data_IF_939484529639
#
_entry.id   IF_939484529639
#
_cell.length_a   1.000
_cell.length_b   1.000
_cell.length_c   1.000
_cell.angle_alpha   90.00
_cell.angle_beta   90.00
_cell.angle_gamma   90.00
#
_symmetry.space_group_name_H-M   'P 1'
#
loop_
_entity.id
_entity.type
_entity.pdbx_description
1 polymer ?
#
# COMPACT_ATOMS: atom_id res chain seq x y z
N UNK A 1 -27.50 15.58 -25.47
CA UNK A 1 -27.21 14.92 -24.56
C UNK A 1 -26.75 13.61 -25.05
N UNK A 2 -25.71 13.19 -24.96
CA UNK A 2 -25.52 11.67 -25.49
C UNK A 2 -25.81 11.05 -24.15
N UNK A 3 -26.81 10.19 -24.04
CA UNK A 3 -26.51 9.27 -23.15
C UNK A 3 -25.72 8.25 -22.74
N UNK A 4 -24.42 8.98 -22.32
CA UNK A 4 -23.09 8.01 -21.65
C UNK A 4 -23.28 6.36 -21.70
N UNK A 5 -22.41 5.44 -21.42
CA UNK A 5 -22.27 3.99 -21.91
C UNK A 5 -22.85 3.36 -20.24
N UNK A 6 -23.00 4.38 -19.14
CA UNK A 6 -23.30 4.52 -17.97
C UNK A 6 -24.65 4.50 -17.97
N UNK A 7 -25.49 4.80 -18.54
CA UNK A 7 -27.14 5.37 -18.99
C UNK A 7 -27.43 4.12 -19.54
N UNK A 8 -26.59 3.09 -20.49
CA UNK A 8 -26.94 1.92 -21.46
C UNK A 8 -26.98 0.40 -20.15
N UNK A 9 -25.50 1.20 -19.39
CA UNK A 9 -25.87 -0.11 -18.17
C UNK A 9 -27.34 -0.48 -17.28
N UNK A 10 -27.36 0.71 -17.36
CA UNK A 10 -28.25 1.01 -16.16
C UNK A 10 -30.29 0.57 -16.68
N UNK A 11 -30.25 0.61 -17.84
CA UNK A 11 -31.30 0.54 -18.64
C UNK A 11 -31.49 -0.63 -19.37
N UNK A 12 -30.11 -1.57 -19.88
CA UNK A 12 -30.20 -2.90 -20.15
C UNK A 12 -29.14 -3.56 -19.92
N UNK A 13 -28.85 -4.20 -18.67
CA UNK A 13 -28.11 -4.78 -18.01
C UNK A 13 -27.33 -6.14 -18.80
N UNK A 14 -28.51 -6.52 -19.22
CA UNK A 14 -28.71 -7.90 -20.18
C UNK A 14 -27.58 -7.66 -21.73
N UNK A 15 -27.63 -6.43 -22.23
CA UNK A 15 -27.25 -6.46 -23.41
C UNK A 15 -25.65 -5.78 -23.05
N UNK A 16 -25.51 -4.84 -21.83
CA UNK A 16 -24.57 -4.75 -21.27
C UNK A 16 -23.23 -5.74 -20.74
N UNK A 17 -23.71 -6.61 -20.56
CA UNK A 17 -22.77 -7.81 -19.96
C UNK A 17 -22.84 -8.39 -21.35
N UNK A 18 -23.22 -8.88 -22.45
CA UNK A 18 -23.02 -9.24 -23.55
C UNK A 18 -21.99 -8.70 -24.07
N UNK A 19 -21.93 -7.06 -24.49
CA UNK A 19 -21.11 -5.92 -25.16
C UNK A 19 -19.76 -6.13 -24.33
N UNK A 20 -19.97 -6.25 -22.92
CA UNK A 20 -18.60 -6.00 -21.90
C UNK A 20 -17.71 -7.64 -22.16
N UNK A 21 -18.29 -8.65 -22.23
CA UNK A 21 -18.20 -10.04 -22.51
C UNK A 21 -17.27 -9.75 -24.07
N UNK A 22 -17.95 -9.27 -25.09
CA UNK A 22 -17.49 -8.94 -26.56
C UNK A 22 -15.72 -8.28 -26.16
N UNK A 23 -16.07 -7.41 -25.51
CA UNK A 23 -14.94 -6.43 -25.36
C UNK A 23 -13.61 -6.63 -24.35
N UNK A 24 -14.07 -7.54 -23.44
CA UNK A 24 -13.06 -7.66 -22.77
C UNK A 24 -12.38 -9.49 -23.56
N UNK A 25 -12.95 -9.56 -24.33
CA UNK A 25 -12.21 -10.83 -25.47
C UNK A 25 -11.83 -10.19 -26.14
N UNK A 26 -12.11 -9.39 -26.35
CA UNK A 26 -11.11 -8.27 -27.63
C UNK A 26 -9.94 -8.17 -26.89
N UNK A 27 -10.18 -7.27 -25.55
CA UNK A 27 -8.84 -7.32 -24.97
C UNK A 27 -7.83 -8.14 -24.61
N UNK A 28 -7.85 -9.67 -24.21
CA UNK A 28 -7.07 -10.58 -24.16
C UNK A 28 -7.55 -11.45 -25.44
N UNK A 29 -7.70 -11.26 -26.53
CA UNK A 29 -7.44 -12.08 -27.28
C UNK A 29 -6.09 -11.06 -28.33
N UNK A 30 -6.66 -9.70 -28.45
CA UNK A 30 -5.55 -8.71 -29.43
C UNK A 30 -4.58 -7.58 -28.71
N UNK A 31 -4.29 -8.14 -26.74
CA UNK A 31 -3.66 -7.30 -26.44
C UNK A 31 -4.08 -5.77 -26.05
N UNK A 32 -5.37 -5.34 -26.83
CA UNK A 32 -5.68 -3.92 -26.85
C UNK A 32 -5.86 -3.49 -25.40
N UNK A 33 -5.98 -2.15 -25.22
CA UNK A 33 -6.90 -1.70 -23.71
C UNK A 33 -7.63 -0.93 -24.27
N UNK A 34 -9.14 -1.23 -23.52
CA UNK A 34 -10.04 -0.06 -24.20
C UNK A 34 -10.33 0.64 -22.73
N UNK A 35 -10.50 2.03 -23.06
CA UNK A 35 -11.51 2.71 -21.99
C UNK A 35 -12.78 2.72 -22.35
N UNK A 36 -13.83 3.21 -21.57
CA UNK A 36 -15.26 3.81 -21.51
C UNK A 36 -15.18 5.24 -21.13
N UNK A 37 -15.91 5.88 -22.24
CA UNK A 37 -15.73 7.59 -21.75
C UNK A 37 -17.48 7.75 -22.23
N UNK A 38 -18.02 8.73 -21.27
CA UNK A 38 -19.27 9.50 -21.56
C UNK A 38 -19.64 10.58 -22.40
N UNK A 39 -18.46 11.43 -21.92
CA UNK A 39 -18.53 12.43 -22.98
C UNK A 39 -17.15 12.71 -23.46
N UNK A 40 -17.33 14.25 -24.69
CA UNK A 40 -16.29 14.46 -25.31
C UNK A 40 -14.96 14.82 -24.65
N UNK A 41 -15.67 15.45 -23.13
CA UNK A 41 -14.22 16.35 -22.15
C UNK A 41 -13.45 15.38 -21.63
N UNK A 42 -14.28 14.19 -21.47
CA UNK A 42 -13.23 12.99 -20.76
C UNK A 42 -12.60 12.27 -21.62
N UNK A 43 -13.09 12.43 -22.99
CA UNK A 43 -12.25 11.88 -24.05
C UNK A 43 -10.81 12.83 -24.28
N UNK A 44 -10.83 13.97 -24.13
CA UNK A 44 -9.82 15.22 -24.11
C UNK A 44 -8.90 14.92 -23.18
N UNK A 45 -9.51 14.56 -21.63
CA UNK A 45 -8.78 14.13 -20.59
C UNK A 45 -7.92 12.84 -20.50
N UNK A 46 -8.82 12.08 -20.77
CA UNK A 46 -7.96 10.66 -21.55
C UNK A 46 -6.69 11.03 -22.15
N UNK A 47 -7.08 11.28 -23.44
CA UNK A 47 -5.73 11.81 -24.34
C UNK A 47 -4.79 12.52 -24.06
N UNK A 48 -5.55 13.38 -22.76
CA UNK A 48 -4.13 13.87 -22.30
C UNK A 48 -3.36 13.65 -21.31
N UNK A 49 -4.13 12.40 -20.17
CA UNK A 49 -3.27 11.63 -19.50
C UNK A 49 -2.71 10.59 -20.07
N UNK A 50 -3.08 10.28 -21.44
CA UNK A 50 -2.28 9.36 -21.98
C UNK A 50 -0.85 9.62 -22.35
N UNK A 51 -1.39 10.80 -23.26
CA UNK A 51 0.34 11.46 -23.75
C UNK A 51 0.95 12.02 -22.34
N UNK A 52 0.61 12.14 -21.20
CA UNK A 52 1.32 13.10 -20.50
C UNK A 52 2.18 11.17 -19.68
N UNK A 53 1.17 10.07 -19.67
CA UNK A 53 2.44 9.01 -19.25
C UNK A 53 2.91 8.46 -20.17
N UNK A 54 2.40 8.97 -21.71
CA UNK A 54 3.94 8.03 -22.51
C UNK A 54 5.17 9.15 -22.48
N UNK A 55 5.20 10.74 -22.26
CA UNK A 55 5.94 11.36 -21.62
C UNK A 55 6.74 11.25 -20.46
N UNK A 56 6.53 10.59 -19.48
CA UNK A 56 7.20 10.33 -18.54
C UNK A 56 7.71 9.03 -18.49
N UNK A 57 7.28 8.37 -19.24
CA UNK A 57 6.77 6.94 -19.39
C UNK A 57 8.61 6.24 -19.42
N UNK A 58 9.73 6.59 -19.46
CA UNK A 58 11.16 6.74 -19.65
C UNK A 58 11.75 6.62 -18.75
N UNK A 59 11.60 8.18 -17.65
CA UNK A 59 11.79 8.27 -16.68
C UNK A 59 11.25 7.51 -15.51
N UNK A 60 9.79 7.22 -15.54
CA UNK A 60 9.04 6.10 -14.63
C UNK A 60 9.92 4.54 -14.55
N UNK A 61 10.27 4.59 -15.58
CA UNK A 61 10.93 2.76 -15.47
C UNK A 61 12.06 2.99 -15.18
N UNK A 62 13.37 4.25 -15.61
CA UNK A 62 14.72 4.37 -14.86
C UNK A 62 14.34 4.66 -13.78
N UNK A 63 13.38 5.34 -12.80
CA UNK A 63 13.27 5.83 -11.04
C UNK A 63 13.08 3.89 -10.64
N UNK A 64 12.47 3.52 -11.43
CA UNK A 64 11.72 1.95 -10.66
C UNK A 64 12.78 0.83 -10.97
N UNK A 65 14.06 1.40 -11.79
CA UNK A 65 15.70 0.14 -11.38
C UNK A 65 16.46 0.88 -10.58
N UNK A 66 16.11 1.84 -9.96
CA UNK A 66 16.41 2.02 -8.79
C UNK A 66 15.70 1.72 -6.61
N UNK A 67 16.78 0.53 -6.65
CA UNK A 67 15.57 0.04 -5.09
C UNK A 67 14.31 0.22 -5.34
N UNK A 68 13.31 -0.80 -6.13
CA UNK A 68 12.20 -0.67 -6.19
C UNK A 68 11.27 -0.49 -5.10
N UNK A 69 11.69 -0.89 -3.54
CA UNK A 69 11.23 -1.43 -2.58
C UNK A 69 11.59 0.33 -1.89
N UNK A 70 12.26 0.94 -2.27
CA UNK A 70 12.48 2.84 -1.92
C UNK A 70 11.13 3.32 -2.80
N UNK A 71 9.87 3.40 -2.63
CA UNK A 71 9.03 4.49 -3.56
C UNK A 71 9.27 6.10 -3.16
N UNK A 72 9.98 6.54 -1.90
CA UNK A 72 10.29 7.92 -1.55
C UNK A 72 11.87 8.13 -1.31
N UNK A 73 12.26 8.68 -2.41
CA UNK A 73 13.76 9.44 -1.87
C UNK A 73 13.99 10.42 -1.34
N UNK A 74 12.79 11.33 -1.16
CA UNK A 74 12.79 12.74 -0.53
C UNK A 74 12.11 12.92 0.96
N UNK A 75 12.05 11.50 1.95
CA UNK A 75 11.60 11.22 3.24
C UNK A 75 12.02 12.77 3.73
N UNK A 76 11.61 13.46 4.04
CA UNK A 76 12.00 14.44 5.62
C UNK A 76 12.27 13.86 6.40
N UNK A 77 13.40 14.78 6.59
CA UNK A 77 13.89 14.52 8.34
C UNK A 77 13.01 14.82 8.76
N UNK A 78 12.51 14.38 10.07
CA UNK A 78 12.04 14.50 11.59
C UNK A 78 12.31 15.59 11.89
N UNK A 79 11.49 16.26 12.94
CA UNK A 79 12.03 17.40 13.58
C UNK A 79 12.43 17.33 15.29
N UNK A 80 13.28 16.33 14.82
CA UNK A 80 14.30 16.11 15.82
C UNK A 80 14.81 14.41 15.80
N UNK A 81 15.94 14.07 16.42
CA UNK A 81 16.59 13.31 16.32
C UNK A 81 15.45 11.27 16.65
N UNK A 82 14.95 11.74 17.61
CA UNK A 82 13.69 10.92 17.90
C UNK A 82 13.09 11.05 17.25
N UNK A 83 12.14 11.83 16.22
CA UNK A 83 11.20 11.53 15.65
C UNK A 83 11.47 11.16 14.00
N UNK A 84 12.81 11.62 13.96
CA UNK A 84 13.85 10.99 12.91
C UNK A 84 13.72 9.21 13.14
N UNK A 85 13.90 9.12 14.32
CA UNK A 85 14.42 7.57 14.43
C UNK A 85 12.94 6.64 14.48
N UNK A 86 11.47 7.42 14.96
CA UNK A 86 10.18 7.22 14.18
C UNK A 86 10.30 6.78 13.20
N UNK A 87 10.35 7.48 12.55
CA UNK A 87 10.03 7.38 11.14
C UNK A 87 10.69 6.51 10.25
N UNK A 88 11.95 6.38 10.46
CA UNK A 88 12.86 5.38 9.99
C UNK A 88 12.20 3.87 10.31
N UNK A 89 11.60 3.30 11.68
CA UNK A 89 10.85 2.00 12.33
C UNK A 89 9.94 2.31 11.19
N UNK A 90 8.85 2.83 11.27
CA UNK A 90 7.63 3.12 10.40
C UNK A 90 7.91 2.33 8.97
N UNK A 91 9.80 2.91 8.43
CA UNK A 91 9.25 2.11 7.17
C UNK A 91 9.73 0.85 6.96
N UNK A 92 9.37 0.05 8.02
CA UNK A 92 9.48 -1.43 8.34
C UNK A 92 8.47 -1.78 8.19
N UNK A 93 8.18 -2.75 6.84
CA UNK A 93 6.85 -3.39 6.40
C UNK A 93 6.57 -4.27 7.63
N UNK A 94 5.12 -4.17 7.93
CA UNK A 94 4.55 -4.10 9.00
C UNK A 94 4.74 -3.93 10.41
N UNK A 95 5.01 -2.65 10.35
CA UNK A 95 5.46 -2.44 11.62
C UNK A 95 4.46 -0.96 12.09
N UNK A 96 3.30 -1.15 12.43
CA UNK A 96 2.13 0.02 12.08
C UNK A 96 2.38 0.65 13.22
N UNK A 97 3.30 0.61 14.38
CA UNK A 97 3.71 1.78 15.04
C UNK A 97 4.72 0.83 16.26
N UNK A 98 5.70 2.04 16.08
CA UNK A 98 7.27 2.20 16.81
C UNK A 98 6.94 3.19 17.99
N UNK A 99 6.25 3.59 18.87
CA UNK A 99 5.91 3.96 20.09
C UNK A 99 6.63 3.32 21.12
N UNK A 100 6.28 1.87 21.02
CA UNK A 100 6.38 0.31 22.19
C UNK A 100 7.82 0.57 21.81
N UNK A 101 8.95 0.23 20.89
CA UNK A 101 10.12 0.23 20.35
C UNK A 101 10.54 1.71 20.95
N UNK A 102 9.79 2.59 21.10
CA UNK A 102 11.03 4.04 21.49
C UNK A 102 10.91 4.22 22.67
N UNK A 103 9.59 3.58 23.67
CA UNK A 103 9.42 3.73 24.81
C UNK A 103 10.64 2.73 25.86
N UNK A 104 10.93 1.80 25.30
CA UNK A 104 11.64 0.79 25.69
C UNK A 104 13.29 0.86 25.19
N UNK A 105 13.38 1.45 23.81
CA UNK A 105 14.58 1.83 23.43
C UNK A 105 14.61 3.29 22.50
N UNK A 106 15.09 4.24 22.98
CA UNK A 106 14.89 5.33 22.61
C UNK A 106 15.51 5.91 21.53
N UNK A 107 16.68 5.15 21.34
CA UNK A 107 18.02 5.43 19.90
C UNK A 107 17.88 3.92 19.40
N UNK A 108 18.50 4.21 18.08
CA UNK A 108 18.58 2.51 17.60
C UNK A 108 20.58 1.93 18.03
N UNK A 109 21.23 2.77 18.57
CA UNK A 109 22.52 2.37 19.78
C UNK A 109 22.04 1.44 20.49
N UNK A 110 20.97 2.22 21.43
CA UNK A 110 20.10 0.94 22.70
C UNK A 110 19.53 0.40 22.46
N UNK A 111 19.29 0.14 21.23
CA UNK A 111 18.46 -1.26 20.53
C UNK A 111 19.49 -2.04 20.17
N UNK A 112 20.48 -1.76 19.33
CA UNK A 112 21.60 -2.96 19.44
C UNK A 112 22.48 -3.12 20.44
N UNK A 113 22.77 -2.32 21.46
CA UNK A 113 23.17 -2.76 22.80
C UNK A 113 22.27 -3.63 23.18
N UNK A 114 21.28 -4.04 23.03
CA UNK A 114 20.06 -5.10 23.77
C UNK A 114 20.30 -5.92 23.30
N UNK A 115 19.93 -5.80 21.72
CA UNK A 115 20.12 -6.82 20.42
C UNK A 115 21.23 -8.02 21.06
N UNK A 116 22.30 -7.21 20.84
CA UNK A 116 23.71 -8.05 21.06
C UNK A 116 23.84 -8.47 22.47
N UNK A 117 23.55 -7.97 23.89
CA UNK A 117 23.03 -8.49 25.23
C UNK A 117 22.01 -9.41 25.75
N UNK A 118 21.07 -9.94 24.81
CA UNK A 118 19.98 -10.70 24.35
C UNK A 118 20.50 -12.12 23.99
N UNK A 119 19.99 -13.12 24.97
CA UNK A 119 20.24 -14.70 25.25
C UNK A 119 19.24 -15.17 24.37
N UNK A 120 17.66 -13.99 23.93
CA UNK A 120 17.10 -14.24 22.82
C UNK A 120 16.53 -13.39 21.85
N UNK A 121 17.80 -13.14 20.70
CA UNK A 121 17.57 -11.49 20.15
C UNK A 121 16.47 -11.23 19.47
N UNK A 122 15.87 -12.87 18.91
CA UNK A 122 14.66 -12.51 17.42
C UNK A 122 13.24 -12.23 18.53
N UNK A 123 12.92 -12.69 19.82
CA UNK A 123 12.10 -12.76 20.66
C UNK A 123 12.27 -11.51 21.37
N UNK A 124 13.07 -10.00 21.61
CA UNK A 124 13.44 -9.52 22.31
C UNK A 124 11.99 -7.82 22.11
N UNK A 125 11.82 -7.81 21.22
CA UNK A 125 10.80 -6.82 20.79
C UNK A 125 9.48 -7.43 20.99
N UNK A 126 9.02 -8.60 21.24
CA UNK A 126 7.92 -9.30 20.96
C UNK A 126 6.85 -9.15 22.43
N UNK A 127 7.50 -8.09 23.54
CA UNK A 127 6.94 -7.68 25.04
C UNK A 127 6.84 -6.45 24.84
N UNK A 128 7.39 -5.59 23.93
CA UNK A 128 7.78 -4.26 23.69
C UNK A 128 5.71 -3.41 23.65
N UNK A 129 5.46 -2.75 24.30
CA UNK A 129 3.98 -2.60 24.89
C UNK A 129 3.38 -1.59 23.68
N UNK A 130 2.81 -2.48 22.83
CA UNK A 130 1.83 -1.41 21.74
C UNK A 130 0.81 -0.47 22.64
N UNK A 131 1.62 0.89 22.12
CA UNK A 131 0.80 2.44 22.55
C UNK A 131 -0.67 2.03 22.76
N UNK A 132 -1.44 2.96 23.79
CA UNK A 132 -2.82 2.70 24.24
C UNK A 132 -4.16 3.28 22.95
N UNK A 133 -3.53 3.38 22.08
CA UNK A 133 -4.22 4.10 20.73
C UNK A 133 -4.23 2.91 20.12
N UNK A 134 -3.39 2.12 19.65
CA UNK A 134 -3.96 0.85 18.91
C UNK A 134 -4.65 -0.35 19.74
N UNK A 135 -4.48 -0.08 21.11
CA UNK A 135 -5.20 -0.81 21.48
C UNK A 135 -6.79 -0.89 21.43
N UNK A 136 -6.61 1.04 21.46
CA UNK A 136 -8.58 0.67 21.38
C UNK A 136 -9.31 0.71 19.67
N UNK A 137 -7.89 0.94 18.36
CA UNK A 137 -8.86 0.67 16.96
C UNK A 137 -8.45 -0.71 16.92
N UNK A 138 -7.65 -1.99 17.60
CA UNK A 138 -7.39 -3.27 17.49
C UNK A 138 -9.12 -3.82 18.08
N UNK A 139 -9.23 -3.03 18.87
CA UNK A 139 -10.81 -3.41 19.81
C UNK A 139 -12.05 -2.72 19.19
N UNK A 140 -11.84 -1.98 18.21
CA UNK A 140 -13.03 -1.86 17.24
C UNK A 140 -13.01 -2.34 16.18
N UNK A 141 -12.19 -2.99 16.00
CA UNK A 141 -11.86 -3.78 14.30
C UNK A 141 -12.42 -5.38 15.03
N UNK A 142 -12.54 -6.01 15.81
CA UNK A 142 -13.31 -6.96 16.78
C UNK A 142 -14.30 -7.04 16.92
N UNK A 143 -15.15 -6.27 16.47
CA UNK A 143 -16.93 -5.87 16.72
C UNK A 143 -17.77 -6.36 15.48
N UNK A 144 -16.80 -6.66 14.48
CA UNK A 144 -17.85 -7.01 12.78
C UNK A 144 -17.56 -7.76 12.81
N UNK A 145 -17.88 -9.35 13.21
CA UNK A 145 -18.41 -10.32 12.06
C UNK A 145 -16.82 -11.29 11.92
N UNK A 146 -17.17 -12.75 11.82
CA UNK A 146 -16.48 -14.08 11.51
C UNK A 146 -15.22 -14.16 10.46
N UNK A 147 -14.23 -13.14 10.79
CA UNK A 147 -12.63 -13.38 10.37
C UNK A 147 -12.09 -14.84 10.80
N UNK A 148 -12.80 -15.93 10.53
CA UNK A 148 -11.77 -17.10 11.01
C UNK A 148 -10.18 -17.08 10.05
N UNK A 149 -9.27 -15.89 10.57
CA UNK A 149 -8.08 -16.11 10.01
C UNK A 149 -7.10 -16.21 10.92
N UNK A 150 -6.60 -17.55 11.47
CA UNK A 150 -5.46 -17.85 12.80
C UNK A 150 -4.17 -16.96 11.69
N UNK A 151 -4.29 -15.74 12.39
CA UNK A 151 -2.58 -14.97 12.15
C UNK A 151 -1.66 -15.44 13.23
N UNK A 152 -1.33 -16.84 12.71
CA UNK A 152 -0.25 -17.21 13.18
C UNK A 152 1.00 -16.43 13.48
N UNK A 153 1.67 -16.26 15.18
CA UNK A 153 2.79 -15.91 15.61
C UNK A 153 4.14 -16.28 15.19
N UNK A 154 4.06 -17.04 13.70
CA UNK A 154 5.18 -17.46 12.96
C UNK A 154 5.85 -16.80 12.03
N UNK A 155 5.53 -16.11 11.52
CA UNK A 155 6.52 -15.45 10.06
C UNK A 155 7.65 -14.63 10.60
N UNK A 156 7.80 -13.58 12.15
CA UNK A 156 9.07 -13.48 12.25
C UNK A 156 10.60 -14.18 11.99
N UNK A 157 10.49 -15.83 11.92
CA UNK A 157 11.04 -16.48 11.93
C UNK A 157 12.13 -16.94 10.51
N UNK A 158 11.90 -16.19 9.24
CA UNK A 158 11.70 -16.63 8.14
C UNK A 158 12.11 -15.22 7.33
N UNK A 159 13.18 -14.27 7.63
CA UNK A 159 13.39 -13.20 6.85
C UNK A 159 15.15 -13.37 7.37
N UNK A 160 15.66 -13.82 7.19
CA UNK A 160 17.18 -13.84 7.27
C UNK A 160 17.92 -15.28 5.96
#
# INVERSE_FOLDING_TARGET
MVNGMIALRKRTPREWDKMENVLTSLEFREGIKLTYVEDDQEVVTCLYNHAGNLGIREEKLISRTYLPFCSDINVQKGNGDSDTYKQMLQQIVRLTDATGIIADHLTMGELRIAYNSAPHPDTMLAECKMGNELRQMAAMTKLDGPFQGGFILSSVAKII
#
